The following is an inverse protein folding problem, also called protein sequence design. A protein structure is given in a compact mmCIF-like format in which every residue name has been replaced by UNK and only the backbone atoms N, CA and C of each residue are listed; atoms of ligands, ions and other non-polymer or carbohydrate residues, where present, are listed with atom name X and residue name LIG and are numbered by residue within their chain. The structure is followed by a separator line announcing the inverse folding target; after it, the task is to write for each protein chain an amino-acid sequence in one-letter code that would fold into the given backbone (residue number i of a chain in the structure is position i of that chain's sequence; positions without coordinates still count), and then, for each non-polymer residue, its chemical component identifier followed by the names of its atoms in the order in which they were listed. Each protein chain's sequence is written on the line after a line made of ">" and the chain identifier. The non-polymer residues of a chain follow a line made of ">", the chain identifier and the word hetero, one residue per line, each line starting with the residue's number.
data_IF_191360983256
#
_entry.id   IF_191360983256
#
_cell.length_a   1.000
_cell.length_b   1.000
_cell.length_c   1.000
_cell.angle_alpha   90.00
_cell.angle_beta   90.00
_cell.angle_gamma   90.00
#
_symmetry.space_group_name_H-M   'P 1'
#
loop_
_entity.id
_entity.type
_entity.pdbx_description
1 polymer ?
#
# COMPACT_ATOMS: atom_id res chain seq x y z
N UNK A 1 19.50 5.12 6.28
CA UNK A 1 18.13 5.40 6.34
C UNK A 1 17.53 4.86 7.53
N UNK A 2 16.81 5.02 8.74
CA UNK A 2 16.70 4.65 9.80
C UNK A 2 14.97 4.06 9.69
N UNK A 3 14.34 2.93 10.27
CA UNK A 3 13.38 2.51 10.11
C UNK A 3 12.21 3.31 9.44
N UNK A 4 12.14 4.13 9.97
CA UNK A 4 10.99 5.21 10.51
C UNK A 4 10.72 5.68 9.73
N UNK A 5 12.35 6.87 8.77
CA UNK A 5 12.21 7.17 7.37
C UNK A 5 12.09 6.31 6.46
N UNK A 6 12.51 5.15 6.15
CA UNK A 6 12.14 3.94 5.14
C UNK A 6 10.53 3.59 4.85
N UNK A 7 10.34 3.73 6.05
CA UNK A 7 8.43 3.34 6.13
C UNK A 7 7.84 4.41 5.79
N UNK A 8 7.94 5.56 5.81
CA UNK A 8 7.77 6.98 5.91
C UNK A 8 7.74 7.25 4.18
N UNK A 9 8.72 6.82 3.46
CA UNK A 9 9.54 6.42 1.97
C UNK A 9 8.60 5.68 1.29
N UNK A 10 8.63 4.60 1.78
CA UNK A 10 7.52 3.48 1.48
C UNK A 10 5.94 3.69 1.24
N UNK A 11 5.49 4.86 2.25
CA UNK A 11 4.32 4.99 2.22
C UNK A 11 4.34 5.95 0.73
N UNK A 12 5.33 7.13 0.81
CA UNK A 12 4.81 8.48 0.07
C UNK A 12 4.87 7.48 -1.20
N UNK A 13 5.89 6.98 -1.61
CA UNK A 13 6.03 6.15 -2.91
C UNK A 13 4.47 5.47 -3.64
N UNK A 14 3.85 5.09 -2.41
CA UNK A 14 2.66 4.10 -2.93
C UNK A 14 1.39 4.99 -3.48
N UNK A 15 1.54 6.18 -2.20
CA UNK A 15 0.59 7.06 -2.01
C UNK A 15 0.37 8.01 -3.80
N UNK A 16 2.13 8.03 -4.17
CA UNK A 16 2.38 9.36 -5.67
C UNK A 16 1.63 8.24 -6.43
N UNK A 17 2.98 6.89 -6.61
CA UNK A 17 2.26 6.35 -7.34
C UNK A 17 1.09 5.56 -7.79
N UNK A 18 0.05 5.54 -6.87
CA UNK A 18 -1.78 5.19 -7.20
C UNK A 18 -2.09 6.54 -7.84
N UNK A 19 -1.62 7.70 -7.07
CA UNK A 19 -1.89 9.09 -7.99
C UNK A 19 -1.90 9.60 -9.16
N UNK A 20 -0.59 9.09 -9.94
CA UNK A 20 -0.16 9.58 -10.77
C UNK A 20 -0.42 8.26 -12.08
N UNK A 21 -0.55 7.29 -12.01
CA UNK A 21 -1.38 6.34 -13.01
C UNK A 21 -2.09 6.04 -12.97
N UNK A 22 -3.07 6.11 -12.05
CA UNK A 22 -4.55 5.81 -12.05
C UNK A 22 -6.01 6.48 -11.64
N UNK A 23 -5.10 6.53 -10.48
CA UNK A 23 -6.76 6.90 -9.64
C UNK A 23 -6.16 8.33 -9.25
N UNK A 24 -6.08 9.49 -10.50
CA UNK A 24 -6.13 10.75 -9.82
C UNK A 24 -7.45 11.40 -9.20
N UNK A 25 -7.10 10.82 -7.77
CA UNK A 25 -8.33 11.27 -6.78
C UNK A 25 -7.68 11.67 -5.54
N UNK A 26 -8.08 13.03 -5.31
CA UNK A 26 -7.51 13.69 -4.66
C UNK A 26 -7.66 13.13 -2.63
N UNK A 27 -8.65 12.06 -2.45
CA UNK A 27 -8.88 11.73 -1.41
C UNK A 27 -7.72 10.55 -1.36
N UNK A 28 -6.85 10.19 -2.03
CA UNK A 28 -5.63 9.16 -1.71
C UNK A 28 -4.68 10.15 -0.95
N UNK A 29 -4.80 10.15 0.15
CA UNK A 29 -3.69 11.05 0.90
C UNK A 29 -3.48 10.22 2.39
N UNK A 30 -1.82 10.42 2.77
CA UNK A 30 -1.14 9.34 3.70
C UNK A 30 -2.15 9.27 5.11
N UNK A 31 -3.31 10.26 5.33
CA UNK A 31 -3.98 10.26 6.24
C UNK A 31 -5.22 9.61 5.96
N UNK A 32 -5.61 9.61 4.89
CA UNK A 32 -6.65 8.74 4.39
C UNK A 32 -6.52 7.21 3.76
N UNK A 33 -5.11 6.85 3.69
CA UNK A 33 -4.87 5.71 3.47
C UNK A 33 -4.48 4.73 4.64
N UNK A 34 -4.01 5.72 5.82
CA UNK A 34 -3.44 5.13 6.58
C UNK A 34 -4.76 4.91 7.79
N UNK A 35 -6.18 5.56 7.71
CA UNK A 35 -6.95 5.57 8.24
C UNK A 35 -8.33 4.62 8.09
N UNK A 36 -9.59 5.32 8.25
CA UNK A 36 -10.52 4.46 8.20
C UNK A 36 -11.56 5.13 6.70
N UNK A 37 -10.98 5.40 5.77
CA UNK A 37 -11.60 6.16 4.68
C UNK A 37 -12.29 4.58 3.88
N UNK A 38 -13.54 4.38 3.11
CA UNK A 38 -13.96 3.63 2.44
C UNK A 38 -13.99 3.78 1.31
N UNK A 39 -13.31 5.40 0.64
CA UNK A 39 -13.18 5.81 -0.47
C UNK A 39 -12.60 4.33 -1.63
N UNK A 40 -13.66 4.12 -2.55
CA UNK A 40 -12.82 2.75 -3.52
C UNK A 40 -11.32 2.74 -3.36
N UNK A 41 -10.58 4.10 -4.21
CA UNK A 41 -9.78 4.30 -4.74
C UNK A 41 -8.56 4.45 -3.31
N UNK A 42 -9.05 4.98 -2.20
CA UNK A 42 -8.02 4.88 -1.16
C UNK A 42 -8.19 3.27 -0.20
N UNK A 43 -9.25 2.78 -0.64
CA UNK A 43 -8.76 1.60 -0.27
C UNK A 43 -8.04 0.59 -1.15
N UNK A 44 -8.26 0.97 -2.16
CA UNK A 44 -7.46 0.00 -3.50
C UNK A 44 -5.87 0.59 -3.28
N UNK A 45 -5.64 1.54 -2.95
CA UNK A 45 -3.65 2.16 -2.47
C UNK A 45 -3.62 1.47 -1.28
N UNK A 46 -4.28 1.46 -0.31
CA UNK A 46 -4.71 0.74 1.25
C UNK A 46 -4.12 -1.16 0.40
N UNK A 47 -4.60 -1.76 0.08
CA UNK A 47 -4.47 -3.01 -0.47
C UNK A 47 -3.00 -2.68 -0.88
N UNK A 48 -2.64 -2.12 -1.76
CA UNK A 48 -1.33 -1.73 -2.46
C UNK A 48 -0.16 -2.07 -1.47
N UNK A 49 -0.38 -0.59 -0.44
CA UNK A 49 0.64 -0.65 0.20
C UNK A 49 0.62 -1.81 1.33
N UNK A 50 -0.55 -2.60 1.61
CA UNK A 50 -0.31 -3.74 2.79
C UNK A 50 0.92 -4.86 1.75
N UNK A 51 0.51 -5.09 0.26
CA UNK A 51 1.26 -6.12 0.19
C UNK A 51 2.28 -5.43 -0.27
N UNK A 52 2.67 -4.13 -0.69
CA UNK A 52 4.47 -3.59 -0.59
C UNK A 52 5.10 -3.85 0.61
N UNK A 53 4.47 -3.67 2.06
CA UNK A 53 4.60 -3.66 3.30
C UNK A 53 5.39 -5.20 3.80
N UNK A 54 4.31 -5.85 2.63
CA UNK A 54 4.49 -7.59 3.53
C UNK A 54 6.20 -8.46 2.78
N UNK A 55 5.81 -7.40 1.03
CA UNK A 55 7.13 -7.59 0.42
C UNK A 55 8.31 -6.72 1.08
N UNK A 56 8.50 -5.85 1.87
CA UNK A 56 9.20 -5.59 2.32
C UNK A 56 9.94 -5.96 3.78
N UNK A 57 9.49 -7.00 4.17
CA UNK A 57 9.59 -7.86 5.41
C UNK A 57 8.41 -7.74 6.74
N UNK A 58 7.85 -6.76 6.55
CA UNK A 58 6.50 -6.38 7.50
C UNK A 58 6.07 -7.04 7.82
N UNK A 59 5.76 -7.26 9.18
CA UNK A 59 4.83 -8.95 9.23
C UNK A 59 3.50 -8.34 9.69
N UNK A 60 2.25 -8.82 9.46
CA UNK A 60 1.12 -8.44 9.66
C UNK A 60 0.81 -7.65 10.75
N UNK A 61 0.85 -8.31 11.88
CA UNK A 61 1.22 -7.98 13.70
C UNK A 61 1.59 -6.34 12.99
N UNK A 62 2.98 -5.71 12.77
CA UNK A 62 3.62 -4.61 12.47
C UNK A 62 2.59 -4.02 11.51
N UNK A 63 2.18 -4.25 10.40
CA UNK A 63 1.28 -3.38 9.66
C UNK A 63 0.27 -2.99 10.69
N UNK A 64 -0.70 -4.45 11.04
CA UNK A 64 -2.20 -3.55 11.65
C UNK A 64 -1.49 -2.71 12.52
N UNK A 65 -0.61 -2.59 13.03
CA UNK A 65 -0.10 -1.39 14.33
C UNK A 65 -0.09 0.14 13.57
N UNK A 66 0.96 -0.20 12.46
CA UNK A 66 0.83 1.01 11.20
C UNK A 66 -0.70 1.69 10.70
N UNK A 67 -1.58 0.87 10.41
CA UNK A 67 -2.65 1.24 9.70
C UNK A 67 -3.32 1.18 11.33
N UNK A 68 -3.43 1.16 12.40
CA UNK A 68 -3.97 1.16 13.31
C UNK A 68 -5.51 -0.03 12.98
N UNK A 69 -5.01 -1.17 12.86
CA UNK A 69 -6.44 -2.01 12.16
C UNK A 69 -6.07 -3.20 13.26
N UNK A 70 -6.89 -4.44 13.46
CA UNK A 70 -6.69 -5.81 13.16
C UNK A 70 -5.85 -6.58 12.66
N UNK A 71 -5.12 -7.71 13.34
CA UNK A 71 -4.39 -8.62 12.12
C UNK A 71 -5.00 -8.87 11.01
N UNK A 72 -6.06 -9.46 11.56
CA UNK A 72 -7.44 -10.11 10.97
C UNK A 72 -8.07 -8.86 9.82
N UNK A 73 -8.19 -7.92 9.84
CA UNK A 73 -8.26 -6.78 8.36
C UNK A 73 -6.97 -6.48 7.91
N UNK A 74 -5.51 -6.83 8.28
CA UNK A 74 -4.26 -6.77 7.39
C UNK A 74 -4.92 -7.72 6.23
N UNK A 75 -5.18 -9.06 6.83
CA UNK A 75 -5.07 -10.24 6.54
C UNK A 75 -6.52 -10.19 5.28
N UNK A 76 -7.12 -9.45 5.80
CA UNK A 76 -8.25 -9.12 4.55
C UNK A 76 -7.53 -8.29 3.39
N UNK A 77 -7.18 -7.24 3.57
CA UNK A 77 -6.74 -6.52 2.99
C UNK A 77 -5.54 -7.26 1.86
N UNK A 78 -4.69 -7.66 2.54
CA UNK A 78 -3.60 -8.63 1.61
C UNK A 78 -4.28 -9.80 0.69
N UNK A 79 -5.52 -10.15 1.30
CA UNK A 79 -5.77 -11.24 0.23
C UNK A 79 -6.66 -10.37 -0.71
N UNK A 80 -7.25 -9.41 -0.72
CA UNK A 80 -7.94 -7.94 -1.60
C UNK A 80 -6.35 -7.90 -2.69
N UNK A 81 -5.22 -7.72 -1.96
CA UNK A 81 -4.29 -7.54 -3.21
C UNK A 81 -3.64 -8.26 -4.26
N UNK A 82 -3.79 -10.12 -3.31
CA UNK A 82 -3.81 -11.13 -4.16
C UNK A 82 -4.71 -11.49 -5.40
N UNK A 83 -6.11 -10.78 -5.33
CA UNK A 83 -7.41 -10.73 -5.62
C UNK A 83 -6.90 -10.09 -7.20
N UNK A 84 -6.82 -8.65 -6.89
CA UNK A 84 -6.58 -7.63 -7.63
C UNK A 84 -5.35 -7.85 -8.40
N UNK A 85 -4.53 -8.58 -7.86
CA UNK A 85 -3.05 -8.84 -8.75
C UNK A 85 -3.30 -10.16 -9.70
N UNK A 86 -4.07 -11.00 -9.67
CA UNK A 86 -4.80 -11.74 -10.84
C UNK A 86 -5.83 -11.44 -11.45
N UNK A 87 -6.97 -10.15 -11.14
CA UNK A 87 -8.21 -10.31 -11.82
C UNK A 87 -8.03 -8.61 -12.37
N UNK A 88 -7.10 -7.39 -11.87
CA UNK A 88 -6.71 -6.43 -12.66
C UNK A 88 -5.74 -6.07 -12.88
N UNK A 89 -5.47 -6.20 -14.32
CA UNK A 89 -4.56 -5.85 -15.53
C UNK A 89 -3.38 -4.49 -15.03
N UNK A 90 -4.60 -2.82 -14.93
CA UNK A 90 -4.20 -2.14 -14.36
C UNK A 90 -3.62 -1.98 -12.57
N UNK A 91 -4.42 -2.62 -11.91
CA UNK A 91 -4.08 -2.73 -10.82
C UNK A 91 -2.44 -3.48 -9.95
N UNK A 92 -2.36 -4.21 -11.26
CA UNK A 92 -0.68 -4.99 -11.35
C UNK A 92 0.22 -4.04 -12.08
N UNK A 93 -0.08 -3.60 -12.92
CA UNK A 93 1.06 -2.56 -12.96
C UNK A 93 1.32 -1.53 -12.59
N UNK A 94 0.50 -1.00 -11.73
CA UNK A 94 0.50 0.39 -10.57
C UNK A 94 1.25 -0.57 -9.72
N UNK A 95 0.78 -1.65 -9.50
CA UNK A 95 1.64 -2.04 -8.13
C UNK A 95 2.78 -2.66 -7.99
N UNK A 96 3.24 -3.13 -9.26
CA UNK A 96 4.90 -3.81 -10.35
C UNK A 96 5.22 -2.23 -10.25
N UNK A 97 5.32 -1.39 -10.54
CA UNK A 97 5.78 -0.10 -10.73
C UNK A 97 5.68 0.28 -8.94
N UNK A 98 5.50 0.13 -8.31
CA UNK A 98 5.11 0.72 -6.75
C UNK A 98 6.60 -0.08 -6.39
N UNK A 99 6.43 -1.52 -6.36
CA UNK A 99 7.09 -2.27 -6.20
C UNK A 99 8.98 -2.15 -6.30
N UNK A 100 9.23 -1.87 -7.84
CA UNK A 100 10.35 -1.89 -8.35
C UNK A 100 10.61 -0.16 -7.76
N UNK A 101 9.88 0.75 -7.32
CA UNK A 101 10.66 1.98 -6.64
C UNK A 101 11.13 1.90 -5.13
N UNK A 102 10.10 0.96 -4.88
CA UNK A 102 10.34 0.63 -2.90
C UNK A 102 12.07 -0.37 -3.22
N UNK A 103 11.94 -1.19 -4.01
CA UNK A 103 12.92 -1.94 -4.30
C UNK A 103 14.42 -1.24 -4.28
N UNK A 104 14.30 -0.20 -4.67
CA UNK A 104 15.46 0.52 -4.95
C UNK A 104 15.77 1.38 -3.63
N UNK A 105 14.87 1.71 -3.20
CA UNK A 105 15.14 2.28 -1.43
C UNK A 105 15.88 1.66 -0.61
N UNK A 106 15.06 0.15 -0.67
CA UNK A 106 15.62 -0.74 0.20
C UNK A 106 16.86 -1.72 0.18
N UNK A 107 17.55 -1.06 -1.05
CA UNK A 107 18.90 -1.42 -1.77
C UNK A 107 20.11 -0.85 -1.31
#
# INVERSE_FOLDING_TARGET
>A
MNIKDRLLSIINIVIDGCKSQMWNDSDITKENVLGQSKNENVCLARAILVGVLIEAGYTKTSIAGILKRTTKGVGYLLKSNYLLLKTSRLYRSVKEDISAKCRSILL
#
